data_IF_617562801203
#
_entry.id   IF_617562801203
#
_cell.length_a   1.000
_cell.length_b   1.000
_cell.length_c   1.000
_cell.angle_alpha   90.00
_cell.angle_beta   90.00
_cell.angle_gamma   90.00
#
_symmetry.space_group_name_H-M   'P 1'
#
loop_
_entity.id
_entity.type
_entity.pdbx_description
1 polymer ?
#
# COMPACT_ATOMS: atom_id res chain seq x y z
N UNK A 1 -0.05 -14.62 3.32
CA UNK A 1 0.21 -13.22 2.25
C UNK A 1 0.64 -13.28 0.58
N UNK A 2 1.67 -13.51 -0.11
CA UNK A 2 1.79 -13.53 -1.51
C UNK A 2 0.89 -14.35 -2.22
N UNK A 3 0.77 -15.92 -2.11
CA UNK A 3 -0.06 -16.58 -2.41
C UNK A 3 -1.24 -16.54 -2.40
N UNK A 4 -2.20 -16.02 -1.27
CA UNK A 4 -2.93 -15.54 -0.74
C UNK A 4 -3.70 -14.51 -1.64
N UNK A 5 -3.11 -13.47 -2.01
CA UNK A 5 -3.25 -12.03 -2.86
C UNK A 5 -3.20 -12.33 -4.05
N UNK A 6 -2.70 -13.97 -4.50
CA UNK A 6 -2.60 -14.09 -6.07
C UNK A 6 -1.65 -13.47 -6.63
N UNK A 7 -0.38 -12.99 -6.52
CA UNK A 7 0.48 -11.97 -6.84
C UNK A 7 1.37 -12.98 -7.75
N UNK A 8 1.18 -12.28 -9.38
CA UNK A 8 2.52 -12.67 -10.34
C UNK A 8 3.37 -11.89 -10.52
N UNK A 9 4.55 -12.56 -11.07
CA UNK A 9 5.39 -11.45 -11.51
C UNK A 9 4.84 -10.59 -12.76
N UNK A 10 5.16 -9.09 -12.65
CA UNK A 10 4.29 -7.76 -13.42
C UNK A 10 2.81 -7.54 -13.18
N UNK A 11 2.48 -8.35 -11.59
CA UNK A 11 1.31 -7.87 -10.84
C UNK A 11 1.51 -6.42 -10.33
N UNK A 12 0.43 -5.45 -9.91
CA UNK A 12 0.81 -4.31 -9.19
C UNK A 12 -0.53 -3.82 -7.94
N UNK A 13 0.33 -3.44 -7.45
CA UNK A 13 -0.33 -3.58 -5.92
C UNK A 13 -0.50 -2.04 -5.99
N UNK A 14 -1.55 -1.23 -5.70
CA UNK A 14 -1.86 -0.19 -5.18
C UNK A 14 -2.30 0.03 -3.14
N UNK A 15 -1.23 1.41 -3.37
CA UNK A 15 -1.93 1.67 -1.77
C UNK A 15 -2.82 2.97 -1.92
N UNK A 16 -4.03 2.84 -0.95
CA UNK A 16 -4.68 3.70 -1.04
C UNK A 16 -5.32 4.04 0.37
N UNK A 17 -5.93 5.30 0.19
CA UNK A 17 -6.90 5.85 1.64
C UNK A 17 -8.43 5.29 1.40
N UNK A 18 -8.47 4.30 2.72
CA UNK A 18 -9.77 4.12 2.69
C UNK A 18 -10.52 5.02 4.15
N UNK A 19 -11.46 5.79 3.84
CA UNK A 19 -12.71 6.14 4.56
C UNK A 19 -13.60 5.42 5.73
N UNK A 20 -13.23 5.42 6.81
CA UNK A 20 -13.70 4.29 7.90
C UNK A 20 -12.80 3.77 8.49
N UNK A 21 -11.73 4.57 9.26
CA UNK A 21 -10.45 3.25 10.10
C UNK A 21 -10.04 4.78 10.89
N UNK A 22 -8.97 3.88 11.31
CA UNK A 22 -7.82 4.29 12.04
C UNK A 22 -6.25 4.21 11.71
N UNK A 23 -5.80 5.60 11.90
CA UNK A 23 -4.01 5.65 11.13
C UNK A 23 -3.44 6.42 11.78
N UNK A 24 -2.17 5.89 12.51
CA UNK A 24 -1.44 6.85 12.87
C UNK A 24 -1.14 8.76 12.44
N UNK A 25 -1.57 8.63 10.88
CA UNK A 25 -1.12 9.71 10.07
C UNK A 25 -2.50 10.38 9.72
N UNK A 26 -3.51 9.96 9.95
CA UNK A 26 -4.71 10.46 9.61
C UNK A 26 -6.08 9.70 10.62
N UNK A 27 -6.81 10.81 11.47
CA UNK A 27 -7.90 10.63 11.77
C UNK A 27 -8.94 9.93 10.87
N UNK A 28 -10.18 8.80 11.15
CA UNK A 28 -10.96 8.47 10.67
C UNK A 28 -10.40 7.64 9.19
N UNK A 29 -9.51 7.67 8.52
CA UNK A 29 -8.86 6.87 7.58
C UNK A 29 -7.81 5.85 7.82
N UNK A 30 -7.89 4.63 6.83
CA UNK A 30 -6.57 3.73 7.27
C UNK A 30 -6.06 3.52 6.08
N UNK A 31 -5.00 2.93 5.95
CA UNK A 31 -4.84 2.36 4.81
C UNK A 31 -4.87 0.81 4.02
N UNK A 32 -5.21 0.86 2.92
CA UNK A 32 -6.03 -0.63 2.49
C UNK A 32 -4.95 -0.37 1.18
N UNK A 33 -5.13 -2.12 0.60
CA UNK A 33 -4.33 -2.14 -0.26
C UNK A 33 -5.12 -3.02 -1.40
N UNK A 34 -4.81 -2.76 -2.43
CA UNK A 34 -5.24 -3.87 -3.82
C UNK A 34 -4.90 -4.22 -4.89
N UNK A 35 -4.69 -5.40 -5.49
CA UNK A 35 -4.29 -5.71 -7.07
C UNK A 35 -4.78 -4.56 -8.03
N UNK A 36 -4.29 -3.85 -8.68
CA UNK A 36 -4.58 -2.93 -9.74
C UNK A 36 -3.30 -2.47 -10.61
N UNK A 37 -3.54 -3.39 -11.72
CA UNK A 37 -2.47 -3.47 -12.98
C UNK A 37 -2.75 -2.47 -13.94
N UNK A 38 -3.62 -1.33 -13.71
CA UNK A 38 -4.19 -0.21 -14.81
C UNK A 38 -3.96 0.87 -13.92
N UNK A 39 -3.19 1.49 -13.66
CA UNK A 39 -2.81 2.69 -12.63
C UNK A 39 -2.87 3.69 -13.49
N UNK A 40 -3.45 5.09 -12.54
CA UNK A 40 -3.54 6.65 -13.97
C UNK A 40 -2.75 7.23 -13.72
N UNK A 41 -2.15 7.61 -12.62
CA UNK A 41 -0.98 8.39 -12.12
C UNK A 41 -0.38 7.78 -10.82
N UNK A 42 1.34 7.17 -11.00
CA UNK A 42 1.53 6.58 -10.11
C UNK A 42 2.74 7.42 -9.42
N UNK A 43 2.50 8.37 -8.55
CA UNK A 43 2.98 9.42 -8.20
C UNK A 43 4.16 8.89 -7.13
N UNK A 44 4.25 7.98 -6.80
CA UNK A 44 5.09 7.07 -6.09
C UNK A 44 5.05 5.87 -6.11
N UNK A 45 6.47 4.83 -6.36
CA UNK A 45 6.16 3.73 -6.73
C UNK A 45 7.48 2.91 -6.59
N UNK A 46 7.33 1.85 -6.29
CA UNK A 46 8.82 0.92 -6.27
C UNK A 46 8.65 -0.44 -6.69
N UNK A 47 9.52 -1.54 -7.05
CA UNK A 47 9.15 -2.70 -7.88
C UNK A 47 10.35 -3.24 -6.66
N UNK A 48 9.49 -4.31 -6.22
CA UNK A 48 10.54 -5.80 -5.71
C UNK A 48 9.96 -6.97 -6.79
N UNK A 49 11.23 -7.98 -6.35
CA UNK A 49 10.48 -9.30 -7.08
C UNK A 49 9.46 -9.22 -8.28
N UNK A 50 9.70 -8.39 -8.97
CA UNK A 50 8.82 -8.07 -10.92
C UNK A 50 7.43 -7.96 -10.06
N UNK A 51 6.91 -7.50 -8.68
CA UNK A 51 6.16 -6.75 -8.63
C UNK A 51 6.02 -5.38 -8.23
N UNK A 52 5.32 -4.40 -8.47
CA UNK A 52 5.34 -3.13 -8.29
C UNK A 52 4.52 -2.86 -7.67
N UNK A 53 4.97 -1.90 -6.18
CA UNK A 53 3.83 -0.86 -5.15
C UNK A 53 3.96 0.14 -5.49
N UNK A 54 2.76 0.84 -5.49
CA UNK A 54 2.20 2.29 -5.94
C UNK A 54 1.32 2.46 -5.21
N UNK A 55 1.66 3.85 -4.99
CA UNK A 55 0.00 5.05 -4.79
C UNK A 55 0.27 5.71 -5.61
N UNK A 56 -1.20 6.47 -5.90
CA UNK A 56 -2.02 7.32 -6.97
C UNK A 56 -1.85 8.34 -6.23
N UNK A 57 -1.78 9.53 -7.03
CA UNK A 57 -1.56 10.97 -6.63
C UNK A 57 -2.57 11.74 -5.98
N UNK A 58 -4.06 11.31 -6.34
CA UNK A 58 -5.15 11.13 -5.49
C UNK A 58 -5.20 10.60 -3.85
N UNK A 59 -4.06 9.84 -3.74
CA UNK A 59 -3.95 9.30 -2.55
C UNK A 59 -2.43 10.00 -1.58
N UNK A 60 -2.07 10.21 -2.10
CA UNK A 60 -0.41 11.27 -1.25
C UNK A 60 -1.14 12.14 -0.14
N UNK A 61 -1.99 12.57 -0.22
CA UNK A 61 -2.10 13.34 0.84
C UNK A 61 -2.40 12.56 2.44
N UNK A 62 -2.71 11.36 2.44
CA UNK A 62 -3.13 10.54 3.33
C UNK A 62 -1.70 10.15 4.15
N UNK A 63 -0.60 9.95 3.39
CA UNK A 63 0.54 10.45 3.99
C UNK A 63 0.87 11.21 4.57
N UNK A 64 0.64 12.85 4.56
CA UNK A 64 0.97 13.85 5.10
C UNK A 64 2.60 14.21 4.89
N UNK A 65 3.20 13.91 4.16
CA UNK A 65 4.86 13.88 3.88
C UNK A 65 5.80 12.49 4.41
N UNK A 66 5.07 11.60 5.54
CA UNK A 66 5.74 10.76 5.86
C UNK A 66 6.11 9.39 4.77
N UNK A 67 6.84 8.60 4.51
CA UNK A 67 7.49 7.48 3.97
C UNK A 67 6.82 6.91 4.18
N UNK A 68 5.49 5.48 3.62
CA UNK A 68 5.46 4.41 3.99
C UNK A 68 6.06 3.12 4.00
N UNK A 69 6.76 2.79 5.35
CA UNK A 69 6.93 1.71 5.34
C UNK A 69 6.14 0.19 5.50
N UNK A 70 6.51 -0.84 4.86
CA UNK A 70 5.67 -1.57 4.86
C UNK A 70 6.63 -3.24 4.94
N UNK A 71 5.87 -3.84 6.09
CA UNK A 71 7.01 -5.30 6.57
C UNK A 71 5.68 -6.33 6.52
N UNK A 72 6.13 -7.38 6.65
CA UNK A 72 5.01 -8.89 6.75
C UNK A 72 5.71 -9.15 8.49
N UNK A 73 4.47 -9.41 9.02
CA UNK A 73 4.79 -10.32 10.27
C UNK A 73 4.57 -11.74 10.16
N UNK A 74 5.32 -12.54 10.11
CA UNK A 74 5.32 -13.79 9.78
C UNK A 74 5.18 -14.68 11.37
N UNK A 75 4.86 -13.68 12.30
CA UNK A 75 3.99 -14.58 13.56
C UNK A 75 2.17 -14.11 13.86
N UNK A 76 1.79 -13.19 13.16
CA UNK A 76 0.56 -12.95 12.74
C UNK A 76 -0.30 -13.18 11.19
N UNK A 77 0.69 -13.20 10.25
CA UNK A 77 0.39 -13.24 8.95
C UNK A 77 0.02 -12.39 8.32
N UNK A 78 0.20 -11.01 8.81
CA UNK A 78 -0.14 -9.91 8.55
C UNK A 78 0.71 -8.86 8.10
N UNK A 79 0.42 -7.77 7.03
CA UNK A 79 1.36 -6.94 7.13
C UNK A 79 0.93 -5.42 8.46
N UNK A 80 2.64 -5.26 8.12
CA UNK A 80 2.15 -3.93 9.25
C UNK A 80 2.75 -2.96 8.58
N UNK A 81 2.64 -1.52 8.68
CA UNK A 81 2.57 -0.28 8.62
C UNK A 81 3.29 0.32 9.70
N UNK A 82 4.62 1.36 8.71
CA UNK A 82 4.85 2.41 9.83
C UNK A 82 5.26 3.58 8.47
N UNK A 83 5.09 4.70 9.57
CA UNK A 83 5.41 6.26 8.63
C UNK A 83 6.39 6.82 9.17
N UNK A 84 7.43 7.18 8.87
CA UNK A 84 8.66 8.21 9.09
C UNK A 84 8.10 9.02 8.50
#
# INVERSE_FOLDING_TARGET
FKEEVGLSEGSKIKFYSQIYGTSPVQENYALAFTVDNEPVDMAVNTEKDGIVFYIEGSDLWFFNGHDLHVDYNDKKDELEYSYT
#
